data_IF_222965817663
#
_entry.id   IF_222965817663
#
_cell.length_a   1.000
_cell.length_b   1.000
_cell.length_c   1.000
_cell.angle_alpha   90.00
_cell.angle_beta   90.00
_cell.angle_gamma   90.00
#
_symmetry.space_group_name_H-M   'P 1'
#
loop_
_entity.id
_entity.type
_entity.pdbx_description
1 polymer ?
#
# COMPACT_ATOMS: atom_id res chain seq x y z
N UNK A 1 10.51 52.09 -10.08
CA UNK A 1 10.08 50.63 -10.47
C UNK A 1 10.39 50.73 -12.02
N UNK A 2 11.25 49.82 -12.06
CA UNK A 2 11.21 48.53 -13.50
C UNK A 2 11.92 47.70 -13.13
N UNK A 3 11.15 46.59 -13.20
CA UNK A 3 12.01 45.28 -12.83
C UNK A 3 12.24 44.45 -13.68
N UNK A 4 13.92 43.77 -12.82
CA UNK A 4 14.51 42.96 -13.98
C UNK A 4 13.76 42.04 -14.29
N UNK A 5 13.53 41.94 -15.86
CA UNK A 5 12.76 40.72 -16.69
C UNK A 5 13.87 40.24 -16.98
N UNK A 6 14.33 39.00 -15.95
CA UNK A 6 15.10 37.67 -16.26
C UNK A 6 14.89 36.63 -17.36
N UNK A 7 15.41 37.34 -18.34
CA UNK A 7 15.54 36.40 -19.50
C UNK A 7 16.09 35.15 -19.33
N UNK A 8 15.01 34.25 -18.47
CA UNK A 8 15.49 32.35 -18.80
C UNK A 8 15.86 31.89 -20.19
N UNK A 9 16.93 31.23 -20.48
CA UNK A 9 17.45 30.84 -21.58
C UNK A 9 15.92 30.02 -22.03
N UNK A 10 15.54 29.89 -23.51
CA UNK A 10 14.22 28.83 -23.60
C UNK A 10 14.38 27.76 -23.51
N UNK A 11 13.74 27.32 -23.10
CA UNK A 11 14.00 25.49 -23.24
C UNK A 11 13.88 24.71 -24.14
N UNK A 12 14.25 24.28 -24.70
CA UNK A 12 14.83 23.47 -25.93
C UNK A 12 13.55 22.85 -26.43
N UNK A 13 12.83 22.54 -25.83
CA UNK A 13 11.85 21.88 -26.59
C UNK A 13 10.35 22.53 -26.23
N UNK A 14 10.17 23.87 -26.00
CA UNK A 14 8.99 24.50 -25.95
C UNK A 14 8.66 25.15 -27.45
N UNK A 15 9.35 25.38 -28.23
CA UNK A 15 9.40 26.06 -29.19
C UNK A 15 9.43 25.25 -30.38
N UNK A 16 8.99 24.12 -30.42
CA UNK A 16 9.73 22.91 -31.85
C UNK A 16 8.84 22.51 -31.80
N UNK A 17 8.92 21.58 -33.58
CA UNK A 17 7.83 20.76 -34.09
C UNK A 17 8.63 19.46 -33.73
N UNK A 18 7.54 18.72 -33.24
CA UNK A 18 7.69 17.11 -33.40
C UNK A 18 7.06 16.26 -34.14
N UNK A 19 7.65 15.21 -35.16
CA UNK A 19 7.02 15.07 -35.60
C UNK A 19 7.13 13.37 -35.20
N UNK A 20 6.02 12.52 -34.97
CA UNK A 20 6.11 11.26 -34.83
C UNK A 20 6.02 9.91 -36.46
N UNK A 21 7.29 8.81 -36.05
CA UNK A 21 7.34 7.78 -36.92
C UNK A 21 6.53 6.89 -36.34
N UNK A 22 5.80 6.16 -37.02
CA UNK A 22 5.62 4.91 -36.24
C UNK A 22 6.60 3.37 -37.74
N UNK A 23 7.24 2.93 -36.81
CA UNK A 23 8.27 2.56 -38.15
C UNK A 23 7.56 1.56 -39.14
N UNK A 24 7.09 0.36 -38.45
CA UNK A 24 6.28 -0.37 -39.01
C UNK A 24 5.69 0.09 -40.38
N UNK A 25 5.38 1.30 -40.35
CA UNK A 25 4.27 1.96 -41.67
C UNK A 25 5.15 3.50 -42.42
N UNK A 26 6.13 3.54 -41.98
CA UNK A 26 6.79 4.81 -42.31
C UNK A 26 7.90 4.07 -43.72
N UNK A 27 8.56 3.56 -43.80
CA UNK A 27 9.44 3.44 -45.01
C UNK A 27 9.91 1.58 -44.92
N UNK A 28 10.29 0.77 -45.72
CA UNK A 28 10.78 -0.63 -45.85
C UNK A 28 11.48 0.00 -46.83
N UNK A 29 12.84 -0.71 -46.34
CA UNK A 29 14.16 -0.79 -47.42
C UNK A 29 14.59 -2.15 -47.69
N UNK A 30 14.33 -3.11 -46.93
CA UNK A 30 14.59 -4.40 -47.36
C UNK A 30 13.50 -5.28 -48.35
N UNK A 31 12.22 -4.91 -48.59
CA UNK A 31 11.18 -5.36 -49.00
C UNK A 31 10.39 -6.87 -48.41
N UNK A 32 10.48 -6.86 -47.31
CA UNK A 32 9.99 -7.63 -46.43
C UNK A 32 8.50 -6.84 -46.24
N UNK A 33 8.30 -5.80 -46.53
CA UNK A 33 6.57 -5.01 -46.07
C UNK A 33 6.70 -4.17 -44.62
N UNK A 34 7.65 -3.79 -43.96
CA UNK A 34 7.52 -3.62 -43.15
C UNK A 34 8.42 -2.73 -43.09
N UNK A 35 8.00 -0.97 -42.45
CA UNK A 35 9.44 -0.32 -42.25
C UNK A 35 10.20 -0.51 -41.13
N UNK A 36 11.15 0.18 -41.48
CA UNK A 36 12.57 -0.04 -40.87
C UNK A 36 13.53 1.18 -40.27
N UNK A 37 14.35 1.08 -39.15
CA UNK A 37 15.26 1.89 -38.92
C UNK A 37 15.90 2.28 -40.51
N UNK A 38 16.26 1.62 -41.03
CA UNK A 38 17.56 2.41 -42.24
C UNK A 38 16.40 2.94 -43.00
N UNK A 39 15.29 2.89 -43.08
CA UNK A 39 14.16 3.79 -43.73
C UNK A 39 13.66 4.78 -43.70
N UNK A 40 13.45 4.88 -41.99
CA UNK A 40 13.61 6.61 -41.49
C UNK A 40 14.99 7.13 -41.50
N UNK A 41 16.12 6.47 -41.15
CA UNK A 41 17.47 7.25 -41.98
C UNK A 41 17.25 7.92 -43.23
N UNK A 42 16.90 6.70 -44.58
CA UNK A 42 16.76 7.63 -45.77
C UNK A 42 15.89 8.60 -46.03
N UNK A 43 15.11 8.85 -45.00
CA UNK A 43 13.75 10.18 -45.20
C UNK A 43 14.29 11.51 -44.20
N UNK A 44 15.37 11.54 -43.18
CA UNK A 44 15.75 12.39 -42.57
C UNK A 44 16.20 14.11 -43.05
N UNK A 45 16.31 13.91 -44.53
CA UNK A 45 16.76 15.09 -44.94
C UNK A 45 15.20 15.69 -45.08
N UNK A 46 14.26 14.69 -45.88
CA UNK A 46 13.04 15.10 -45.76
C UNK A 46 12.26 15.56 -44.62
N UNK A 47 12.27 15.11 -43.28
CA UNK A 47 11.71 15.38 -42.15
C UNK A 47 12.50 16.97 -41.90
N UNK A 48 13.71 17.27 -41.78
CA UNK A 48 14.62 18.09 -42.09
C UNK A 48 13.89 19.67 -42.55
N UNK A 49 13.94 18.95 -44.38
CA UNK A 49 13.17 20.06 -44.62
C UNK A 49 11.58 20.63 -44.27
N UNK A 50 10.72 19.79 -44.03
CA UNK A 50 9.80 20.36 -43.12
C UNK A 50 9.81 21.48 -41.70
N UNK A 51 10.65 21.22 -41.61
CA UNK A 51 11.43 22.24 -40.80
C UNK A 51 10.90 21.15 -39.03
N UNK A 52 11.08 19.87 -39.16
CA UNK A 52 11.05 19.23 -37.77
C UNK A 52 12.27 19.54 -36.89
N UNK A 53 11.85 19.56 -35.47
CA UNK A 53 13.26 19.83 -34.36
C UNK A 53 13.39 18.73 -34.14
N UNK A 54 12.21 17.90 -33.53
CA UNK A 54 12.16 16.40 -32.32
C UNK A 54 11.27 15.39 -33.44
N UNK A 55 11.85 14.27 -33.29
CA UNK A 55 11.27 12.99 -34.25
C UNK A 55 10.67 12.30 -32.49
N UNK A 56 9.87 11.69 -32.89
CA UNK A 56 9.13 10.78 -31.80
C UNK A 56 9.42 9.43 -32.60
N UNK A 57 10.07 8.93 -31.95
CA UNK A 57 9.76 6.80 -32.11
C UNK A 57 8.87 6.19 -31.48
N UNK A 58 7.86 5.30 -32.07
CA UNK A 58 7.04 4.71 -31.58
C UNK A 58 7.85 3.69 -31.34
N UNK A 59 7.25 2.57 -30.14
CA UNK A 59 8.43 0.92 -29.90
C UNK A 59 9.06 0.71 -30.86
N UNK A 60 10.06 0.73 -30.65
CA UNK A 60 10.85 -0.23 -31.96
C UNK A 60 12.30 -1.36 -31.09
N UNK A 61 11.94 -1.53 -29.98
CA UNK A 61 12.31 -2.22 -29.07
C UNK A 61 12.04 -4.35 -29.51
N UNK A 62 12.61 -4.65 -29.25
CA UNK A 62 12.53 -5.95 -29.04
C UNK A 62 11.36 -6.55 -28.72
N UNK A 63 10.04 -7.29 -29.88
CA UNK A 63 8.58 -7.36 -29.23
C UNK A 63 8.03 -8.75 -29.51
N UNK A 64 7.53 -9.26 -28.96
CA UNK A 64 6.33 -10.14 -29.41
C UNK A 64 5.47 -9.58 -30.77
N UNK A 65 5.00 -8.15 -30.92
CA UNK A 65 4.39 -7.85 -31.62
C UNK A 65 3.29 -7.92 -31.71
N UNK A 66 2.49 -8.22 -30.74
CA UNK A 66 1.25 -7.79 -30.31
C UNK A 66 0.40 -6.98 -30.53
N UNK A 67 0.70 -5.92 -29.85
CA UNK A 67 0.18 -4.94 -29.54
C UNK A 67 1.47 -4.23 -30.71
N UNK A 68 2.01 -4.58 -31.64
CA UNK A 68 2.87 -3.96 -32.92
C UNK A 68 3.76 -2.87 -32.02
N UNK A 69 4.81 -3.42 -31.20
CA UNK A 69 5.83 -3.13 -30.34
C UNK A 69 5.61 -2.55 -29.02
N UNK A 70 4.30 -2.19 -28.68
CA UNK A 70 3.95 -1.42 -26.89
C UNK A 70 4.55 -2.47 -26.07
N UNK A 71 4.12 -3.97 -26.48
CA UNK A 71 4.56 -5.53 -25.63
C UNK A 71 5.98 -5.69 -25.74
N UNK A 72 7.12 -5.02 -24.93
CA UNK A 72 8.13 -5.21 -25.02
C UNK A 72 8.82 -6.46 -24.21
N UNK A 73 9.59 -7.09 -25.42
CA UNK A 73 10.10 -8.50 -24.41
C UNK A 73 11.81 -7.95 -24.13
N UNK A 74 12.68 -7.10 -24.96
CA UNK A 74 13.78 -6.39 -24.11
C UNK A 74 13.82 -4.96 -24.75
N UNK A 75 14.32 -4.26 -23.74
CA UNK A 75 14.37 -2.61 -23.59
C UNK A 75 15.73 -2.68 -24.46
N UNK A 76 16.82 -3.22 -23.99
CA UNK A 76 18.05 -3.14 -24.70
C UNK A 76 18.53 -3.73 -25.86
N UNK A 77 17.52 -4.26 -26.42
CA UNK A 77 17.68 -4.61 -28.34
C UNK A 77 16.43 -4.09 -28.85
N UNK A 78 16.92 -4.36 -29.95
CA UNK A 78 16.10 -3.99 -31.71
C UNK A 78 15.12 -5.18 -32.05
N UNK A 79 13.99 -5.01 -31.89
CA UNK A 79 13.13 -5.84 -32.65
C UNK A 79 13.52 -5.96 -34.15
N UNK A 80 14.03 -7.16 -34.34
CA UNK A 80 14.88 -7.61 -35.73
C UNK A 80 14.00 -7.27 -36.75
N UNK A 81 12.57 -7.04 -37.13
CA UNK A 81 12.23 -6.43 -38.51
C UNK A 81 12.45 -5.02 -38.92
N UNK A 82 13.09 -4.38 -37.41
CA UNK A 82 13.59 -3.22 -37.51
C UNK A 82 14.73 -2.66 -37.62
N UNK A 83 16.03 -3.55 -37.54
CA UNK A 83 17.10 -3.76 -37.91
C UNK A 83 17.74 -4.11 -36.46
N UNK A 84 19.07 -3.90 -36.04
CA UNK A 84 19.54 -4.42 -35.24
C UNK A 84 20.25 -2.89 -34.72
N UNK A 85 20.58 -2.72 -33.30
CA UNK A 85 20.96 -2.24 -32.22
C UNK A 85 22.45 -0.90 -32.95
N UNK A 86 22.58 -1.39 -33.61
CA UNK A 86 23.97 -0.22 -34.33
C UNK A 86 23.06 0.46 -35.87
N UNK A 87 21.81 0.21 -35.64
CA UNK A 87 20.81 0.83 -36.93
C UNK A 87 19.98 1.74 -36.40
N UNK A 88 19.92 1.96 -35.09
CA UNK A 88 19.35 2.77 -33.76
C UNK A 88 20.37 3.64 -33.43
N UNK A 89 21.49 3.57 -33.18
CA UNK A 89 22.36 4.01 -32.64
C UNK A 89 23.05 4.97 -34.06
N UNK A 90 23.10 4.69 -35.18
CA UNK A 90 22.88 5.19 -36.72
C UNK A 90 22.02 6.39 -36.63
N UNK A 91 20.81 5.66 -36.63
CA UNK A 91 19.87 6.83 -36.85
C UNK A 91 19.65 7.98 -35.59
N UNK A 92 20.32 7.63 -34.20
CA UNK A 92 20.42 8.78 -33.04
C UNK A 92 21.66 9.78 -33.94
N UNK A 93 22.77 9.00 -34.21
CA UNK A 93 23.37 9.88 -34.56
C UNK A 93 23.56 11.19 -35.83
N UNK A 94 23.01 10.45 -37.02
CA UNK A 94 22.46 11.11 -38.12
C UNK A 94 20.84 12.09 -37.90
N UNK A 95 20.07 12.10 -36.75
CA UNK A 95 19.16 12.63 -36.54
C UNK A 95 20.00 14.11 -36.03
N UNK A 96 20.85 13.71 -35.11
CA UNK A 96 21.88 14.64 -34.32
C UNK A 96 22.68 15.65 -35.10
N UNK A 97 23.40 15.03 -36.17
CA UNK A 97 24.12 15.89 -37.37
C UNK A 97 23.27 16.49 -38.11
N UNK A 98 22.00 16.82 -38.59
CA UNK A 98 20.80 17.44 -38.98
C UNK A 98 20.57 18.46 -37.87
N UNK A 99 21.17 18.50 -36.91
CA UNK A 99 20.28 19.70 -35.69
C UNK A 99 18.72 19.52 -35.01
N UNK A 100 18.66 17.95 -35.61
CA UNK A 100 17.37 17.62 -34.31
C UNK A 100 17.57 16.89 -33.69
N UNK A 101 16.15 16.23 -32.19
CA UNK A 101 16.34 15.91 -31.47
C UNK A 101 15.96 14.60 -31.80
N UNK A 102 16.07 13.38 -30.93
CA UNK A 102 15.18 12.08 -31.10
C UNK A 102 14.65 11.68 -29.40
N UNK A 103 13.10 11.50 -29.38
CA UNK A 103 12.88 10.97 -27.99
C UNK A 103 11.90 9.41 -28.93
N UNK A 104 12.28 8.55 -27.77
CA UNK A 104 11.51 7.26 -28.22
C UNK A 104 10.40 7.34 -27.22
N UNK A 105 9.14 6.57 -27.50
CA UNK A 105 8.08 5.92 -26.93
C UNK A 105 8.81 5.25 -25.58
N UNK A 106 8.11 5.08 -24.37
CA UNK A 106 8.38 3.97 -23.67
C UNK A 106 7.30 3.78 -23.04
N UNK A 107 6.76 2.21 -23.04
CA UNK A 107 5.35 1.61 -23.05
C UNK A 107 5.49 1.23 -21.29
N UNK A 108 4.54 0.78 -20.92
CA UNK A 108 3.96 0.38 -19.61
C UNK A 108 3.84 -1.32 -19.90
N UNK A 109 3.69 -2.03 -20.48
CA UNK A 109 3.87 -3.26 -20.42
C UNK A 109 5.08 -4.21 -20.48
N UNK A 110 4.81 -5.66 -19.74
CA UNK A 110 5.91 -6.71 -20.13
C UNK A 110 5.96 -6.82 -21.40
N UNK A 111 6.60 -8.03 -22.10
CA UNK A 111 7.10 -8.56 -23.12
C UNK A 111 5.87 -10.14 -23.11
N UNK A 112 5.07 -9.66 -22.27
CA UNK A 112 4.14 -10.83 -22.50
C UNK A 112 1.80 -10.03 -22.58
N UNK A 113 2.12 -8.80 -22.98
CA UNK A 113 1.38 -7.73 -22.70
C UNK A 113 0.82 -7.53 -21.13
N UNK A 114 1.46 -7.95 -20.02
CA UNK A 114 0.75 -7.89 -19.07
C UNK A 114 1.49 -6.51 -18.24
N UNK A 115 0.28 -5.49 -17.86
CA UNK A 115 0.40 -4.47 -17.17
C UNK A 115 1.11 -4.77 -15.92
N UNK A 116 2.61 -4.34 -15.57
CA UNK A 116 3.10 -4.73 -14.22
C UNK A 116 2.86 -4.12 -13.37
N UNK A 117 2.69 -4.93 -11.90
CA UNK A 117 2.42 -3.99 -10.75
C UNK A 117 3.79 -3.67 -10.29
N UNK A 118 3.89 -2.37 -9.20
CA UNK A 118 5.06 -1.63 -9.20
C UNK A 118 5.89 -2.99 -8.50
N UNK A 119 5.21 -3.56 -7.46
CA UNK A 119 5.88 -4.67 -6.85
C UNK A 119 5.29 -5.85 -6.85
N UNK A 120 5.73 -6.51 -5.37
CA UNK A 120 5.16 -7.76 -5.20
C UNK A 120 4.23 -7.76 -3.85
N UNK A 121 3.37 -6.68 -3.60
CA UNK A 121 2.80 -6.92 -2.35
C UNK A 121 1.44 -7.38 -2.43
N UNK A 122 1.38 -7.70 -1.63
CA UNK A 122 0.07 -8.83 -1.03
C UNK A 122 -0.68 -7.91 -0.25
N UNK A 123 -2.44 -7.74 -0.55
CA UNK A 123 -3.32 -6.86 0.03
C UNK A 123 -3.17 -8.08 1.31
N UNK A 124 -3.97 -7.36 2.61
CA UNK A 124 -4.75 -8.06 4.16
C UNK A 124 -5.67 -9.32 3.84
N UNK A 125 -6.25 -9.07 2.48
CA UNK A 125 -7.34 -9.46 1.92
C UNK A 125 -7.09 -10.76 0.78
N UNK A 126 -5.45 -11.52 0.69
CA UNK A 126 -4.95 -12.03 -0.05
C UNK A 126 -4.76 -11.81 -1.68
N UNK A 127 -5.51 -10.99 -2.43
CA UNK A 127 -5.27 -10.06 -3.78
C UNK A 127 -3.90 -9.42 -3.82
N UNK A 128 -3.63 -9.31 -4.64
CA UNK A 128 -2.62 -7.88 -5.29
C UNK A 128 -2.64 -6.82 -4.48
N UNK A 129 -1.92 -5.50 -4.03
CA UNK A 129 -2.14 -4.64 -3.61
C UNK A 129 -2.27 -3.66 -4.40
N UNK A 130 -2.33 -4.21 -5.61
CA UNK A 130 -2.05 -3.00 -6.69
C UNK A 130 -3.63 -3.08 -7.80
N UNK A 131 -4.20 -2.21 -7.80
CA UNK A 131 -5.21 -2.18 -9.39
C UNK A 131 -4.76 -1.44 -10.14
N UNK A 132 -4.80 -1.88 -11.30
CA UNK A 132 -5.21 -0.81 -12.58
C UNK A 132 -6.31 0.00 -12.85
N UNK A 133 -6.00 1.20 -12.77
CA UNK A 133 -6.36 2.35 -13.59
C UNK A 133 -7.09 2.61 -15.15
N UNK A 134 -7.56 2.11 -15.40
CA UNK A 134 -7.79 2.22 -17.03
C UNK A 134 -7.94 3.58 -17.59
N UNK A 135 -8.18 4.75 -16.65
CA UNK A 135 -8.30 5.92 -17.25
C UNK A 135 -6.94 6.84 -17.60
N UNK A 136 -5.79 6.48 -16.27
CA UNK A 136 -4.83 6.81 -16.09
C UNK A 136 -3.68 6.19 -16.28
N UNK A 137 -3.86 5.24 -17.02
CA UNK A 137 -2.88 4.50 -17.03
C UNK A 137 -1.83 3.98 -16.17
N UNK A 138 -2.43 3.73 -14.89
CA UNK A 138 -1.31 3.49 -13.87
C UNK A 138 -2.23 2.53 -12.80
N UNK A 139 -1.40 1.96 -11.88
CA UNK A 139 -1.54 1.26 -11.02
C UNK A 139 -1.94 1.98 -9.71
N UNK A 140 -2.75 1.91 -8.90
CA UNK A 140 -2.98 2.62 -7.16
C UNK A 140 -2.57 1.61 -6.54
N UNK A 141 -2.03 2.04 -4.81
CA UNK A 141 -2.03 1.16 -3.69
C UNK A 141 -3.16 0.89 -3.06
N UNK A 142 -3.43 -0.50 -2.95
CA UNK A 142 -4.58 -0.58 -1.80
C UNK A 142 -4.16 -1.81 -0.78
N UNK A 143 -3.66 -1.72 0.40
CA UNK A 143 -3.17 -2.75 1.58
C UNK A 143 -4.28 -3.43 1.76
N UNK A 144 -5.51 -3.27 1.39
CA UNK A 144 -6.81 -3.41 1.89
C UNK A 144 -7.49 -3.82 0.27
N UNK A 145 -8.65 -4.10 0.48
CA UNK A 145 -9.57 -4.36 -0.72
C UNK A 145 -9.28 -3.06 -1.81
N UNK A 146 -9.59 -3.22 -3.11
CA UNK A 146 -9.39 -2.36 -4.21
C UNK A 146 -10.21 -0.94 -4.10
N UNK A 147 -11.39 -1.28 -2.95
CA UNK A 147 -12.25 -0.43 -3.05
C UNK A 147 -11.52 1.08 -2.05
N UNK A 148 -10.52 0.35 -1.62
CA UNK A 148 -9.92 1.32 -0.38
C UNK A 148 -8.45 1.68 -0.56
N UNK A 149 -8.36 2.31 -1.90
CA UNK A 149 -6.88 3.07 -1.72
C UNK A 149 -6.36 4.00 -0.51
N UNK A 150 -4.92 3.71 -0.62
CA UNK A 150 -4.24 4.26 0.22
C UNK A 150 -4.15 5.81 0.28
N UNK A 151 -4.21 6.66 1.22
CA UNK A 151 -4.03 7.98 1.24
C UNK A 151 -2.41 8.08 1.49
N UNK A 152 -2.05 8.94 0.88
CA UNK A 152 -0.66 9.01 0.82
C UNK A 152 -0.41 10.34 1.94
N UNK A 153 0.23 9.66 2.85
CA UNK A 153 0.39 11.08 4.12
C UNK A 153 1.92 11.27 3.76
N UNK A 154 2.52 11.27 3.00
CA UNK A 154 3.71 12.12 2.72
C UNK A 154 3.36 13.51 2.15
N UNK A 155 1.74 13.57 1.71
CA UNK A 155 1.64 14.56 0.92
C UNK A 155 1.21 15.69 2.46
N UNK A 156 1.54 16.24 2.44
CA UNK A 156 0.84 17.47 3.78
C UNK A 156 -0.19 17.75 3.07
N UNK A 157 -0.53 18.38 2.05
CA UNK A 157 -1.83 18.75 2.00
C UNK A 157 -3.03 17.19 2.47
N UNK A 158 -3.00 16.49 1.67
CA UNK A 158 -3.47 15.51 2.47
C UNK A 158 -3.83 15.16 3.69
N UNK A 159 -2.87 15.58 4.87
CA UNK A 159 -2.62 15.15 5.81
C UNK A 159 -3.53 16.43 6.27
N UNK A 160 -3.39 17.31 5.83
CA UNK A 160 -4.26 18.70 6.32
C UNK A 160 -5.68 18.56 6.23
N UNK A 161 -5.69 17.90 5.01
CA UNK A 161 -7.38 17.67 4.58
C UNK A 161 -8.42 16.75 5.41
N UNK A 162 -7.32 15.59 6.04
CA UNK A 162 -7.98 14.25 7.07
C UNK A 162 -7.90 15.29 8.26
N UNK A 163 -6.85 16.11 8.87
CA UNK A 163 -7.02 16.70 10.16
C UNK A 163 -8.23 18.14 9.96
N UNK A 164 -8.46 18.50 9.16
CA UNK A 164 -9.41 19.54 9.04
C UNK A 164 -10.93 19.08 8.55
N UNK A 165 -11.11 18.14 8.04
CA UNK A 165 -12.21 17.50 6.95
C UNK A 165 -12.92 16.78 7.98
N UNK A 166 -11.76 15.11 8.49
CA UNK A 166 -12.38 13.82 8.45
C UNK A 166 -12.71 14.21 9.98
N UNK A 167 -11.13 14.75 10.91
CA UNK A 167 -11.21 14.93 12.33
C UNK A 167 -11.95 15.98 12.95
N UNK A 168 -11.53 17.48 12.71
CA UNK A 168 -11.96 18.57 13.83
C UNK A 168 -13.75 18.61 13.35
N UNK A 169 -14.04 18.33 11.92
CA UNK A 169 -15.24 18.30 11.59
C UNK A 169 -16.23 17.73 12.88
N UNK A 170 -15.59 16.90 13.63
CA UNK A 170 -16.35 16.03 14.92
C UNK A 170 -16.03 16.36 15.75
N UNK A 171 -14.79 16.81 16.14
CA UNK A 171 -14.75 17.57 17.33
C UNK A 171 -15.13 18.83 17.88
N UNK A 172 -15.28 19.67 16.76
CA UNK A 172 -16.39 20.66 16.64
C UNK A 172 -17.92 20.40 16.83
N UNK A 173 -17.91 19.24 16.89
CA UNK A 173 -19.73 18.65 17.02
C UNK A 173 -19.98 17.63 18.54
N UNK A 174 -18.39 17.95 19.11
CA UNK A 174 -18.42 17.26 20.67
C UNK A 174 -18.32 16.15 20.37
N UNK A 175 -17.72 15.15 19.85
CA UNK A 175 -17.14 13.67 20.09
C UNK A 175 -16.10 13.59 20.69
N UNK A 176 -15.72 13.23 21.62
CA UNK A 176 -14.67 12.65 22.58
C UNK A 176 -13.89 12.11 22.84
N UNK A 177 -13.61 11.49 21.20
CA UNK A 177 -12.22 10.84 20.93
C UNK A 177 -12.38 9.96 19.47
N UNK A 178 -11.37 9.30 19.13
CA UNK A 178 -10.98 8.38 17.85
C UNK A 178 -10.52 6.86 18.22
N UNK A 179 -11.07 6.04 18.17
CA UNK A 179 -10.71 4.73 17.65
C UNK A 179 -10.19 4.76 16.48
N UNK A 180 -8.88 5.03 16.03
CA UNK A 180 -7.90 4.80 14.54
C UNK A 180 -7.73 4.12 14.34
N UNK A 181 -8.16 3.95 13.00
CA UNK A 181 -8.33 2.63 12.33
C UNK A 181 -6.67 2.40 11.62
N UNK A 182 -5.99 1.18 12.00
CA UNK A 182 -4.68 0.43 11.47
C UNK A 182 -3.80 1.91 11.36
N UNK A 183 -3.40 2.25 12.41
CA UNK A 183 -3.11 3.84 12.35
C UNK A 183 -0.84 4.02 12.51
N UNK A 184 -0.72 2.72 12.65
CA UNK A 184 0.64 1.90 12.49
C UNK A 184 1.15 2.09 10.98
N UNK A 185 -0.19 2.07 10.04
CA UNK A 185 0.17 2.19 8.45
C UNK A 185 -0.02 3.12 7.58
N UNK A 186 0.07 4.45 8.24
CA UNK A 186 0.11 5.71 7.81
C UNK A 186 1.63 5.86 6.70
N UNK A 187 2.34 5.43 7.45
CA UNK A 187 4.16 6.04 6.73
C UNK A 187 4.44 4.52 6.24
N UNK A 188 4.68 4.62 4.92
CA UNK A 188 4.92 3.78 3.75
C UNK A 188 7.03 4.06 3.41
N UNK A 189 7.74 2.65 3.24
CA UNK A 189 8.85 2.70 2.92
C UNK A 189 8.79 3.12 1.55
N UNK A 190 10.01 4.81 1.50
CA UNK A 190 10.15 5.38 0.02
C UNK A 190 10.87 4.30 -0.47
N UNK A 191 9.94 4.42 -2.19
CA UNK A 191 10.37 3.36 -3.30
C UNK A 191 9.41 2.43 -3.51
N UNK A 192 8.24 2.12 -2.34
CA UNK A 192 7.53 0.90 -2.15
C UNK A 192 8.43 -0.49 -2.98
N UNK A 193 9.70 -0.85 -2.02
CA UNK A 193 10.18 -1.84 -2.46
C UNK A 193 9.58 -3.32 -2.64
N UNK A 194 10.01 -4.06 -3.43
CA UNK A 194 9.51 -5.40 -3.16
C UNK A 194 9.64 -6.05 -1.52
N UNK A 195 8.68 -6.76 -1.53
CA UNK A 195 8.86 -7.66 0.08
C UNK A 195 9.64 -8.73 0.31
N UNK A 196 10.31 -9.32 0.87
CA UNK A 196 11.35 -10.38 0.79
C UNK A 196 10.21 -11.59 0.87
N UNK A 197 10.69 -12.77 0.06
CA UNK A 197 10.05 -13.26 -1.01
C UNK A 197 10.26 -15.10 0.65
N UNK A 198 9.11 -14.67 1.27
CA UNK A 198 8.82 -15.54 2.36
C UNK A 198 8.14 -16.89 1.95
N UNK A 199 6.88 -16.90 0.69
CA UNK A 199 6.27 -17.82 0.75
C UNK A 199 6.54 -18.02 -1.18
N UNK A 200 7.63 -18.93 -1.15
CA UNK A 200 8.30 -18.75 -3.00
C UNK A 200 7.17 -19.07 -3.27
N UNK A 201 5.99 -20.36 -3.74
CA UNK A 201 5.29 -20.79 -4.10
C UNK A 201 4.19 -19.54 -4.33
N UNK A 202 4.09 -18.14 -3.99
CA UNK A 202 3.46 -17.31 -4.16
C UNK A 202 3.49 -16.12 -5.13
N UNK A 203 2.62 -15.79 -5.70
CA UNK A 203 3.62 -14.59 -6.73
C UNK A 203 3.31 -13.49 -6.03
N UNK A 204 2.39 -13.08 -4.89
CA UNK A 204 2.61 -12.13 -3.98
C UNK A 204 2.89 -12.12 -2.69
N UNK A 205 3.66 -11.07 -1.64
CA UNK A 205 4.35 -11.60 -0.18
C UNK A 205 3.94 -10.36 0.49
N UNK A 206 4.03 -10.67 1.24
CA UNK A 206 3.63 -9.65 2.78
C UNK A 206 4.33 -8.57 2.80
N UNK A 207 3.88 -7.31 2.38
CA UNK A 207 4.71 -6.23 2.70
C UNK A 207 4.59 -5.48 4.16
N UNK A 208 4.05 -6.44 5.13
CA UNK A 208 4.02 -6.14 6.02
C UNK A 208 5.35 -5.18 6.77
N UNK A 209 6.09 -5.22 7.06
CA UNK A 209 7.64 -4.86 7.28
C UNK A 209 7.83 -3.51 6.74
N UNK A 210 7.09 -3.06 5.04
CA UNK A 210 7.39 -1.56 4.95
C UNK A 210 6.52 -0.80 4.64
N UNK A 211 5.04 -1.16 5.99
CA UNK A 211 4.28 0.24 5.97
C UNK A 211 3.47 -0.23 7.31
N UNK A 212 3.95 -1.01 8.08
CA UNK A 212 3.07 -1.20 9.51
C UNK A 212 4.55 -0.24 10.15
N UNK A 213 4.49 0.32 11.33
CA UNK A 213 5.11 0.78 12.09
C UNK A 213 6.19 1.55 11.04
N UNK A 214 6.09 1.96 9.69
CA UNK A 214 6.66 2.70 8.87
C UNK A 214 7.49 4.02 9.65
N UNK A 215 8.73 4.66 8.66
CA UNK A 215 9.85 5.62 9.07
C UNK A 215 9.21 6.57 10.02
N UNK A 216 7.66 7.39 9.14
CA UNK A 216 7.68 8.49 9.49
C UNK A 216 6.26 8.27 10.56
N UNK A 217 6.08 7.15 11.29
CA UNK A 217 4.69 6.82 12.01
C UNK A 217 4.68 7.97 12.86
N UNK A 218 5.60 7.99 13.82
CA UNK A 218 5.42 8.63 15.15
C UNK A 218 5.46 9.99 14.82
N UNK A 219 6.14 10.66 13.77
CA UNK A 219 6.03 12.17 13.03
C UNK A 219 4.67 12.28 12.73
N UNK A 220 3.91 11.67 12.41
CA UNK A 220 2.52 11.78 11.77
C UNK A 220 1.48 11.82 13.00
N UNK A 221 1.93 10.86 14.05
CA UNK A 221 0.90 10.93 14.83
C UNK A 221 1.50 11.79 15.71
N UNK A 222 2.37 12.05 16.03
CA UNK A 222 2.65 13.26 16.69
C UNK A 222 2.25 14.51 16.27
N UNK A 223 2.20 14.98 14.51
CA UNK A 223 1.74 16.01 14.35
C UNK A 223 -0.20 15.95 14.38
N UNK A 224 -0.45 14.86 14.47
CA UNK A 224 -2.23 14.36 14.37
C UNK A 224 -2.13 15.08 15.89
N UNK A 225 -1.32 14.46 16.89
CA UNK A 225 -1.52 15.16 18.32
C UNK A 225 -1.75 16.72 18.51
N UNK A 226 -0.58 17.20 18.26
CA UNK A 226 -0.92 18.33 18.14
C UNK A 226 -1.80 19.42 17.55
N UNK A 227 -2.67 18.65 16.19
CA UNK A 227 -4.12 19.74 15.87
C UNK A 227 -5.03 19.00 17.25
N UNK A 228 -4.88 18.00 17.85
CA UNK A 228 -5.77 17.47 18.58
C UNK A 228 -5.49 18.76 20.20
N UNK A 229 -4.60 18.91 20.38
CA UNK A 229 -4.20 19.37 21.80
C UNK A 229 -5.37 20.62 21.90
N UNK A 230 -6.50 21.18 21.64
CA UNK A 230 -7.26 22.27 21.75
C UNK A 230 -8.53 21.35 22.39
N UNK A 231 -8.21 20.41 22.33
CA UNK A 231 -9.52 18.92 22.60
C UNK A 231 -9.37 18.49 23.54
N UNK A 232 -10.45 18.23 24.90
CA UNK A 232 -10.28 16.92 25.60
C UNK A 232 -10.91 15.81 25.36
N UNK A 233 -9.90 14.98 24.80
CA UNK A 233 -10.54 13.89 24.02
C UNK A 233 -9.81 12.59 24.40
N UNK A 234 -10.28 11.41 24.18
CA UNK A 234 -9.42 10.02 24.13
C UNK A 234 -9.13 10.00 22.73
N UNK A 235 -7.49 9.06 22.52
CA UNK A 235 -7.51 8.26 21.12
C UNK A 235 -7.36 7.05 21.63
N UNK A 236 -7.92 5.92 20.83
CA UNK A 236 -7.37 4.46 20.96
C UNK A 236 -6.88 3.94 19.60
N UNK A 237 -5.14 3.81 18.88
CA UNK A 237 -4.85 2.92 17.90
C UNK A 237 -5.13 1.53 17.97
N UNK A 238 -5.27 1.43 16.78
CA UNK A 238 -5.16 -0.08 16.05
C UNK A 238 -3.84 -0.56 15.75
N UNK A 239 -3.09 -1.19 16.47
CA UNK A 239 -1.61 -1.44 15.68
C UNK A 239 -1.44 -2.91 15.35
N UNK A 240 -2.05 -3.51 14.36
CA UNK A 240 -1.77 -4.73 14.08
C UNK A 240 -0.47 -5.29 13.34
N UNK A 241 0.20 -6.21 13.99
CA UNK A 241 1.76 -6.53 13.33
C UNK A 241 2.48 -5.11 13.95
N UNK A 242 2.30 -5.09 15.47
CA UNK A 242 3.31 -4.61 15.87
C UNK A 242 4.05 -5.62 17.60
N UNK A 243 4.40 -6.16 17.45
CA UNK A 243 4.76 -7.28 18.22
C UNK A 243 5.64 -7.19 19.27
N UNK A 244 6.90 -5.71 18.97
CA UNK A 244 7.53 -5.50 20.44
C UNK A 244 7.37 -4.22 20.69
N UNK A 245 7.58 -4.37 22.19
CA UNK A 245 7.08 -3.61 23.06
C UNK A 245 7.62 -2.42 23.05
N UNK A 246 9.09 -2.50 22.62
CA UNK A 246 10.05 -1.28 22.47
C UNK A 246 9.09 -0.01 21.60
N UNK A 247 8.33 -0.86 19.84
CA UNK A 247 7.58 0.28 19.30
C UNK A 247 6.54 0.17 19.58
N UNK A 248 6.14 -0.31 20.32
CA UNK A 248 4.35 -0.06 21.06
C UNK A 248 4.71 1.43 22.03
N UNK A 249 5.48 1.16 23.13
CA UNK A 249 6.07 2.22 24.05
C UNK A 249 6.16 3.50 23.42
N UNK A 250 6.54 3.25 22.09
CA UNK A 250 6.99 4.98 21.00
C UNK A 250 5.51 5.77 21.25
N UNK A 251 4.07 4.78 20.77
CA UNK A 251 3.22 5.26 20.93
C UNK A 251 2.34 5.54 21.86
N UNK A 252 1.89 5.02 23.02
CA UNK A 252 1.59 4.84 24.63
C UNK A 252 2.08 5.69 25.34
N UNK A 253 3.41 5.71 26.04
CA UNK A 253 4.28 5.47 27.10
C UNK A 253 4.33 7.37 26.53
N UNK A 254 3.81 7.74 28.26
CA UNK A 254 4.00 9.59 28.68
C UNK A 254 5.39 9.60 28.67
N UNK A 255 6.51 8.98 29.02
CA UNK A 255 7.66 8.95 29.32
C UNK A 255 8.68 8.78 28.11
N UNK A 256 7.89 8.56 27.13
CA UNK A 256 9.14 7.82 25.88
C UNK A 256 9.84 9.33 25.04
N UNK A 257 10.79 8.29 24.94
CA UNK A 257 11.87 8.97 24.18
C UNK A 257 12.15 8.62 23.05
N UNK A 258 12.43 9.91 21.69
CA UNK A 258 12.65 10.92 21.56
C UNK A 258 11.05 12.11 21.95
N UNK A 259 10.09 11.76 21.94
CA UNK A 259 8.82 12.49 21.89
C UNK A 259 7.45 12.15 23.08
N UNK A 260 6.65 13.35 23.40
CA UNK A 260 5.60 12.56 24.14
C UNK A 260 5.01 11.75 23.69
N UNK A 261 3.86 11.06 24.22
CA UNK A 261 2.85 10.09 24.00
C UNK A 261 1.84 11.37 23.25
N UNK A 262 2.00 9.73 21.80
CA UNK A 262 1.18 10.29 20.82
C UNK A 262 -0.40 9.87 20.63
N UNK A 263 -0.78 9.03 21.34
CA UNK A 263 -2.01 8.49 21.52
C UNK A 263 -2.29 7.63 23.04
N UNK A 264 -3.57 8.09 23.16
CA UNK A 264 -3.68 7.65 24.50
C UNK A 264 -3.65 5.67 25.12
N UNK A 265 -4.16 5.07 24.15
CA UNK A 265 -4.30 3.58 24.32
C UNK A 265 -3.88 2.98 22.67
N UNK A 266 -3.79 1.52 22.90
CA UNK A 266 -3.70 1.03 21.88
C UNK A 266 -4.53 -0.55 21.87
N UNK A 267 -5.26 -0.91 21.08
CA UNK A 267 -5.64 -2.03 20.75
C UNK A 267 -4.31 -2.91 20.31
N UNK A 268 -3.94 -3.78 20.57
CA UNK A 268 -3.00 -4.94 20.93
C UNK A 268 -4.05 -6.40 20.28
N UNK A 269 -2.72 -7.13 19.41
CA UNK A 269 -2.87 -8.52 18.83
C UNK A 269 -2.84 -9.24 19.48
N UNK A 270 -1.87 -9.41 20.43
CA UNK A 270 -0.86 -10.65 20.37
C UNK A 270 -2.07 -11.88 20.95
N UNK A 271 -3.29 -11.31 21.72
CA UNK A 271 -4.01 -12.37 22.88
C UNK A 271 -5.32 -12.75 21.46
N UNK A 272 -5.41 -12.02 20.66
CA UNK A 272 -6.40 -12.29 19.94
C UNK A 272 -5.95 -13.08 18.35
N UNK A 273 -4.95 -13.07 18.44
CA UNK A 273 -4.61 -13.54 17.44
C UNK A 273 -4.15 -15.31 17.61
N UNK A 274 -3.77 -15.63 19.16
CA UNK A 274 -3.65 -16.51 19.37
C UNK A 274 -4.71 -17.82 18.40
N UNK A 275 -3.70 -18.96 17.99
CA UNK A 275 -4.14 -19.98 17.55
C UNK A 275 -4.61 -19.76 16.31
N UNK A 276 -3.86 -18.69 15.64
CA UNK A 276 -3.93 -17.57 14.21
C UNK A 276 -2.53 -18.39 13.66
N UNK A 277 -2.26 -19.09 12.56
CA UNK A 277 -1.50 -19.19 11.60
C UNK A 277 -0.94 -17.62 10.96
N UNK A 278 0.69 -17.53 11.69
CA UNK A 278 1.19 -16.51 10.88
C UNK A 278 0.87 -16.05 9.65
N UNK A 279 0.56 -15.05 8.94
CA UNK A 279 0.55 -14.59 7.69
C UNK A 279 -1.16 -15.56 7.37
N UNK A 280 -1.64 -16.88 7.46
CA UNK A 280 -2.63 -16.89 7.40
C UNK A 280 -3.90 -17.42 8.56
N UNK A 281 -4.50 -16.74 9.22
CA UNK A 281 -5.65 -16.31 10.07
C UNK A 281 -6.43 -17.62 9.95
N UNK A 282 -6.90 -18.24 8.80
CA UNK A 282 -7.80 -18.96 8.08
C UNK A 282 -7.08 -20.37 8.75
N UNK A 283 -6.49 -20.83 8.64
CA UNK A 283 -5.52 -21.92 9.21
C UNK A 283 -5.15 -21.77 10.72
N UNK A 284 -6.08 -22.71 11.67
CA UNK A 284 -5.86 -22.86 13.30
C UNK A 284 -4.74 -23.47 13.37
N UNK A 285 -4.21 -22.83 14.79
CA UNK A 285 -3.23 -23.64 15.37
C UNK A 285 -3.36 -23.80 16.81
N UNK A 286 -2.81 -25.29 17.49
CA UNK A 286 -2.67 -24.88 19.12
C UNK A 286 -1.88 -24.17 19.79
N UNK A 287 -2.64 -23.32 21.06
CA UNK A 287 -2.05 -22.81 21.99
C UNK A 287 -2.42 -23.10 23.16
N UNK A 288 -1.30 -23.10 24.22
CA UNK A 288 -1.41 -23.61 25.32
C UNK A 288 -1.64 -22.32 26.40
N UNK A 289 0.11 -22.17 27.61
CA UNK A 289 -0.40 -20.85 28.83
C UNK A 289 -0.05 -19.90 27.98
N UNK A 290 0.20 -19.86 26.44
CA UNK A 290 0.38 -18.26 25.66
C UNK A 290 -0.72 -17.52 26.54
N UNK A 291 -2.13 -18.17 26.74
CA UNK A 291 -2.78 -16.95 26.64
C UNK A 291 -3.07 -16.17 27.86
N UNK A 292 -2.63 -16.97 28.81
CA UNK A 292 -1.90 -16.49 30.03
C UNK A 292 -0.19 -15.32 30.21
N UNK A 293 0.53 -15.88 29.15
CA UNK A 293 1.47 -15.32 28.86
C UNK A 293 1.69 -13.73 28.14
N UNK A 294 0.15 -13.58 27.15
CA UNK A 294 0.19 -12.79 26.27
C UNK A 294 -0.66 -11.74 27.20
N UNK A 295 -1.30 -11.94 28.12
CA UNK A 295 -1.96 -11.12 29.52
C UNK A 295 -1.35 -10.53 30.10
N UNK A 296 -0.46 -11.23 30.91
CA UNK A 296 0.71 -11.05 31.70
C UNK A 296 1.70 -9.71 31.06
N UNK A 297 2.05 -9.86 29.86
CA UNK A 297 2.90 -9.12 28.92
C UNK A 297 2.32 -7.78 29.12
N UNK A 298 0.88 -7.92 28.78
CA UNK A 298 0.51 -6.41 28.72
C UNK A 298 -0.20 -5.96 30.12
N UNK A 299 -0.26 -6.05 31.32
CA UNK A 299 -0.58 -6.07 32.63
C UNK A 299 0.34 -5.63 32.96
N UNK A 300 2.14 -5.79 32.75
CA UNK A 300 3.39 -5.45 33.12
C UNK A 300 3.38 -4.24 32.66
N UNK A 301 2.90 -3.61 31.63
CA UNK A 301 3.29 -2.48 30.56
C UNK A 301 2.61 -0.75 31.78
N UNK A 302 1.93 -0.92 32.15
CA UNK A 302 1.77 0.09 32.61
C UNK A 302 2.13 0.54 34.12
N UNK A 303 2.86 -0.55 34.56
CA UNK A 303 3.94 -0.67 35.88
C UNK A 303 5.32 -0.10 35.41
N UNK A 304 5.74 -0.64 34.19
CA UNK A 304 6.92 -0.22 33.68
C UNK A 304 7.46 0.62 32.58
N UNK A 305 6.38 1.11 32.17
CA UNK A 305 6.15 2.77 31.77
C UNK A 305 5.32 3.84 32.15
N UNK A 306 4.33 3.61 32.79
CA UNK A 306 3.50 4.65 32.60
C UNK A 306 2.39 4.98 31.33
N UNK A 307 2.42 3.98 30.34
CA UNK A 307 1.44 3.83 29.40
C UNK A 307 0.14 3.12 29.95
N UNK A 308 -1.12 3.56 29.18
CA UNK A 308 -2.13 3.04 29.77
C UNK A 308 -2.81 1.96 28.43
N UNK A 309 -3.31 1.02 28.91
CA UNK A 309 -3.67 -0.36 28.32
C UNK A 309 -5.23 -0.59 27.82
N UNK A 310 -5.55 -1.60 26.60
CA UNK A 310 -6.93 -1.85 26.90
C UNK A 310 -6.92 -3.08 27.16
N UNK A 311 -8.58 -3.71 27.41
CA UNK A 311 -8.56 -4.79 28.05
C UNK A 311 -9.69 -5.27 26.71
N UNK A 312 -9.64 -6.10 26.51
CA UNK A 312 -10.67 -6.82 25.62
C UNK A 312 -10.52 -8.09 24.33
N UNK A 313 -11.39 -8.96 24.28
CA UNK A 313 -11.06 -10.15 23.87
C UNK A 313 -11.70 -10.73 22.62
N UNK A 314 -12.86 -9.34 22.32
CA UNK A 314 -13.62 -9.18 20.80
C UNK A 314 -13.83 -7.92 20.07
N UNK A 315 -14.29 -8.09 19.18
CA UNK A 315 -14.60 -6.84 18.16
C UNK A 315 -14.92 -7.41 16.89
N UNK A 316 -15.10 -6.55 16.21
CA UNK A 316 -15.99 -6.74 14.62
C UNK A 316 -15.22 -7.63 13.85
N UNK A 317 -13.40 -8.11 14.26
CA UNK A 317 -12.50 -8.67 13.62
C UNK A 317 -12.35 -9.92 14.35
N UNK A 318 -12.97 -10.33 15.11
CA UNK A 318 -12.41 -11.44 15.79
C UNK A 318 -13.29 -12.67 16.27
N UNK A 319 -13.29 -13.49 16.18
CA UNK A 319 -14.30 -14.68 16.72
C UNK A 319 -14.78 -14.61 17.95
N UNK A 320 -15.84 -15.02 18.31
CA UNK A 320 -16.58 -15.10 19.78
C UNK A 320 -15.52 -15.75 21.18
N UNK A 321 -15.30 -14.79 21.96
CA UNK A 321 -14.33 -15.16 22.96
C UNK A 321 -14.46 -16.53 23.99
N UNK A 322 -16.32 -17.01 23.68
CA UNK A 322 -16.41 -18.09 24.61
C UNK A 322 -15.84 -18.97 23.66
N UNK A 323 -16.17 -19.39 22.05
CA UNK A 323 -15.87 -20.48 21.68
C UNK A 323 -14.33 -20.15 21.10
N UNK A 324 -13.73 -19.28 21.61
CA UNK A 324 -12.39 -19.04 21.48
C UNK A 324 -11.07 -19.55 22.52
N UNK A 325 -11.78 -19.38 23.69
CA UNK A 325 -10.67 -19.18 24.96
C UNK A 325 -11.34 -19.98 26.11
N UNK A 326 -12.67 -20.93 25.81
CA UNK A 326 -13.44 -21.74 26.48
C UNK A 326 -13.94 -22.55 25.69
N UNK A 327 -15.51 -23.12 26.21
CA UNK A 327 -16.11 -23.91 25.58
C UNK A 327 -17.27 -23.54 25.15
N UNK A 328 -18.16 -23.19 24.33
CA UNK A 328 -18.99 -23.16 23.85
C UNK A 328 -20.43 -23.65 24.09
N UNK A 329 -20.42 -25.23 24.11
CA UNK A 329 -21.14 -26.08 24.58
C UNK A 329 -22.06 -25.56 25.48
N UNK A 330 -23.49 -25.96 25.35
CA UNK A 330 -24.68 -25.40 25.90
C UNK A 330 -24.30 -25.65 27.66
N UNK A 331 -23.68 -26.81 28.22
CA UNK A 331 -23.29 -26.61 29.55
C UNK A 331 -21.87 -25.70 29.80
N UNK A 332 -21.40 -25.46 29.17
CA UNK A 332 -20.21 -24.55 29.66
C UNK A 332 -20.42 -23.39 29.60
N UNK A 333 -21.08 -22.91 28.53
CA UNK A 333 -21.17 -21.83 27.82
C UNK A 333 -21.40 -20.41 28.93
N UNK A 334 -22.32 -20.25 29.73
CA UNK A 334 -22.42 -19.15 30.85
C UNK A 334 -21.63 -19.12 31.60
N UNK A 335 -21.18 -20.72 31.86
CA UNK A 335 -19.71 -20.71 33.34
C UNK A 335 -18.47 -19.78 32.66
N UNK A 336 -18.16 -20.66 31.40
CA UNK A 336 -17.15 -19.53 30.84
C UNK A 336 -17.29 -18.25 30.49
N UNK A 337 -18.40 -17.71 29.85
CA UNK A 337 -18.54 -16.37 29.55
C UNK A 337 -18.29 -16.05 30.86
N UNK A 338 -18.72 -15.99 32.05
CA UNK A 338 -18.66 -15.36 33.39
C UNK A 338 -17.08 -15.30 33.99
N UNK A 339 -16.95 -16.88 33.59
CA UNK A 339 -15.12 -16.43 33.75
C UNK A 339 -14.38 -15.39 33.10
N UNK A 340 -14.68 -15.82 31.64
CA UNK A 340 -14.06 -14.50 31.12
C UNK A 340 -14.39 -12.67 31.50
N UNK A 341 -15.71 -12.69 31.43
CA UNK A 341 -15.86 -11.32 32.37
C UNK A 341 -15.53 -11.01 33.64
N UNK A 342 -15.24 -12.19 34.26
CA UNK A 342 -14.48 -11.87 35.80
C UNK A 342 -13.40 -11.44 35.91
N UNK A 343 -12.71 -12.12 34.25
CA UNK A 343 -11.30 -11.79 33.89
C UNK A 343 -10.85 -10.37 33.75
N UNK A 344 -11.82 -10.10 32.71
CA UNK A 344 -11.71 -8.63 31.84
C UNK A 344 -12.09 -8.03 32.95
N UNK A 345 -12.57 -7.85 33.66
CA UNK A 345 -13.74 -6.44 34.60
C UNK A 345 -12.36 -6.54 35.87
N UNK A 346 -11.30 -7.49 36.05
CA UNK A 346 -10.37 -7.32 37.16
C UNK A 346 -8.89 -7.20 36.59
N UNK A 347 -8.79 -6.41 35.11
CA UNK A 347 -7.27 -6.40 34.57
C UNK A 347 -7.52 -5.07 34.64
N UNK A 348 -5.97 -4.27 34.42
CA UNK A 348 -5.60 -2.78 34.43
C UNK A 348 -5.71 -2.31 33.11
N UNK A 349 -6.82 -1.62 32.74
CA UNK A 349 -6.70 -0.83 31.43
C UNK A 349 -8.13 -0.44 30.98
N UNK A 350 -8.45 0.25 30.25
CA UNK A 350 -9.56 0.43 29.71
C UNK A 350 -10.67 -1.04 29.25
N UNK A 351 -11.33 -1.28 29.17
CA UNK A 351 -12.11 -2.35 29.28
C UNK A 351 -13.22 -2.26 28.01
N UNK A 352 -13.11 -2.69 26.97
CA UNK A 352 -13.85 -2.79 26.05
C UNK A 352 -14.65 -4.16 25.87
N UNK A 353 -16.26 -3.71 25.20
CA UNK A 353 -16.71 -5.04 25.53
C UNK A 353 -17.39 -4.73 24.10
N UNK A 354 -17.85 -6.02 23.24
CA UNK A 354 -17.97 -6.22 22.00
C UNK A 354 -19.52 -6.46 22.00
N UNK A 355 -21.04 -6.14 21.08
CA UNK A 355 -22.05 -6.49 21.52
C UNK A 355 -22.43 -8.00 21.47
N UNK A 356 -22.96 -8.54 22.06
CA UNK A 356 -23.24 -9.91 22.56
C UNK A 356 -22.40 -10.61 23.34
N UNK A 357 -21.70 -9.63 23.57
CA UNK A 357 -20.46 -10.89 24.58
C UNK A 357 -20.88 -10.95 25.81
N UNK A 358 -21.81 -9.60 26.16
CA UNK A 358 -22.31 -9.15 27.50
C UNK A 358 -23.32 -10.92 27.67
N UNK A 359 -24.45 -11.29 26.98
CA UNK A 359 -24.84 -12.14 26.71
C UNK A 359 -24.53 -13.70 26.36
N UNK A 360 -23.01 -13.84 26.27
CA UNK A 360 -22.30 -14.76 26.17
C UNK A 360 -22.33 -15.21 24.74
N UNK A 361 -22.49 -14.62 23.81
CA UNK A 361 -22.54 -15.10 22.22
C UNK A 361 -21.41 -15.88 22.27
N UNK A 362 -21.86 -16.95 20.87
CA UNK A 362 -20.68 -17.70 20.44
C UNK A 362 -20.44 -17.61 18.79
N UNK A 363 -19.55 -18.34 18.29
CA UNK A 363 -19.62 -18.66 16.71
C UNK A 363 -20.57 -18.54 15.94
N UNK A 364 -20.98 -18.43 14.83
CA UNK A 364 -21.73 -18.93 13.67
C UNK A 364 -21.47 -20.46 13.67
N UNK A 365 -22.58 -21.22 13.20
CA UNK A 365 -22.81 -22.75 13.74
C UNK A 365 -21.40 -23.40 12.48
N UNK A 366 -21.02 -24.33 12.66
CA UNK A 366 -20.01 -25.10 11.41
C UNK A 366 -21.02 -25.24 9.92
N UNK A 367 -22.23 -25.71 10.57
CA UNK A 367 -22.77 -25.97 9.16
C UNK A 367 -22.76 -24.69 7.91
N UNK A 368 -22.49 -23.94 8.59
CA UNK A 368 -22.46 -22.57 7.67
C UNK A 368 -21.58 -22.78 6.36
N UNK A 369 -22.26 -23.04 4.71
CA UNK A 369 -21.18 -22.55 3.93
C UNK A 369 -20.69 -21.51 3.63
N UNK A 370 -19.65 -21.20 3.04
CA UNK A 370 -18.69 -20.13 2.45
C UNK A 370 -19.41 -18.95 2.29
N UNK A 371 -20.75 -19.67 1.26
CA UNK A 371 -22.02 -18.33 0.26
C UNK A 371 -22.59 -17.81 1.92
N UNK A 372 -22.77 -18.01 3.13
CA UNK A 372 -23.48 -17.18 4.26
C UNK A 372 -22.37 -16.21 4.27
N UNK A 373 -21.37 -16.38 4.40
CA UNK A 373 -20.11 -15.37 4.68
C UNK A 373 -20.16 -14.19 3.97
N UNK A 374 -20.55 -13.25 4.22
CA UNK A 374 -20.33 -11.81 3.93
C UNK A 374 -19.02 -10.95 3.69
N UNK A 375 -18.44 -11.19 4.35
CA UNK A 375 -17.37 -10.32 4.58
C UNK A 375 -16.30 -10.65 3.70
N UNK A 376 -15.62 -10.02 2.74
CA UNK A 376 -14.73 -10.15 1.61
C UNK A 376 -13.30 -10.81 1.56
N UNK A 377 -13.00 -11.10 2.98
CA UNK A 377 -11.60 -11.65 3.59
C UNK A 377 -11.94 -13.21 3.84
N UNK A 378 -13.62 -13.36 3.78
CA UNK A 378 -13.78 -15.06 3.71
C UNK A 378 -14.40 -15.47 2.14
N UNK A 379 -14.26 -14.28 1.64
CA UNK A 379 -14.72 -14.89 0.09
C UNK A 379 -13.65 -15.17 -1.08
N UNK A 380 -12.31 -13.93 -0.75
CA UNK A 380 -11.45 -14.68 -1.31
C UNK A 380 -10.13 -14.79 -0.95
#
# INVERSE_FOLDING_TARGET
MTKNACHQEPIWWKQRVVYQIYPASFKDTNGDGIGDIPGIISKLDYIQDLGVDIILVSPHYKSPQVDMGYDISDFQDIHESYGALEDCQRLIQEIHDRGMRVIFDLPKVDGNGNKCRPNNWRSQFTEPAWTFDDTTQEYYIHVYASGQPDLNWENEACRREIYDNAIKFWFDRGVDGFRVDTDNKFSKVSGLPDAPIVEPDQETQTAVCHYANGPRIHEYLYEMKQVLAPYDIMTVGELPNTPDLEDMWKYISPNSQPGPQEIVMVFNFDTVNLGQTPGNRSLPIPFDNDFKRCLTKWQKLPETTGAWTTVFLENHDQGRSVSRFGSDLPEFRERVAKMLASLLATMTGTLFLYQGQEIGMINGPESWSANEYKCVRSVN
#
